data_IF_427875152180
#
_entry.id   IF_427875152180
#
_cell.length_a   1.000
_cell.length_b   1.000
_cell.length_c   1.000
_cell.angle_alpha   90.00
_cell.angle_beta   90.00
_cell.angle_gamma   90.00
#
_symmetry.space_group_name_H-M   'P 1'
#
loop_
_entity.id
_entity.type
_entity.pdbx_description
1 polymer ?
#
# COMPACT_ATOMS: atom_id res chain seq x y z
N UNK A 1 -41.93 -4.32 -4.53
CA UNK A 1 -41.33 -3.50 -4.09
C UNK A 1 -39.43 -3.91 -3.68
N UNK A 2 -38.75 -3.65 -4.26
CA UNK A 2 -37.15 -4.29 -3.19
C UNK A 2 -36.86 -4.07 -2.18
N UNK A 3 -36.70 -5.39 -1.36
CA UNK A 3 -36.40 -5.31 -0.45
C UNK A 3 -34.68 -4.62 -0.30
N UNK A 4 -34.97 -3.31 0.27
CA UNK A 4 -33.03 -3.19 0.75
C UNK A 4 -32.61 -4.52 1.44
N UNK A 5 -31.73 -5.19 0.71
CA UNK A 5 -31.35 -6.14 1.74
C UNK A 5 -30.49 -5.03 2.78
N UNK A 6 -30.33 -5.36 3.91
CA UNK A 6 -29.21 -5.26 5.10
C UNK A 6 -28.39 -5.72 4.60
N UNK A 7 -27.06 -4.58 4.91
CA UNK A 7 -25.38 -5.48 4.89
C UNK A 7 -25.90 -6.85 5.91
N UNK A 8 -24.77 -7.62 5.59
CA UNK A 8 -24.40 -9.07 6.46
C UNK A 8 -23.71 -8.49 7.23
N UNK A 9 -22.52 -7.56 7.09
CA UNK A 9 -21.79 -7.25 7.63
C UNK A 9 -21.48 -5.96 7.75
N UNK A 10 -21.02 -4.96 8.70
CA UNK A 10 -20.72 -3.90 8.61
C UNK A 10 -19.50 -3.49 9.64
N UNK A 11 -18.57 -2.70 8.83
CA UNK A 11 -17.09 -2.03 9.34
C UNK A 11 -16.72 -0.83 9.63
N UNK A 12 -16.61 -0.33 10.95
CA UNK A 12 -16.83 1.10 11.32
C UNK A 12 -15.07 1.08 11.79
N UNK A 13 -14.87 2.66 11.89
CA UNK A 13 -13.83 2.91 12.25
C UNK A 13 -14.27 3.75 13.29
N UNK A 14 -14.09 3.79 14.49
CA UNK A 14 -14.36 4.51 15.44
C UNK A 14 -13.68 5.59 16.16
N UNK A 15 -12.38 5.92 15.44
CA UNK A 15 -11.56 6.81 15.67
C UNK A 15 -11.83 7.94 15.30
N UNK A 16 -11.99 8.82 15.45
CA UNK A 16 -12.16 10.07 14.86
C UNK A 16 -11.34 11.45 14.07
N UNK A 17 -9.99 10.50 14.73
CA UNK A 17 -8.64 11.05 13.52
C UNK A 17 -7.67 9.69 13.19
N UNK A 18 -7.45 9.28 12.51
CA UNK A 18 -6.29 8.46 11.84
C UNK A 18 -5.00 8.99 11.73
N UNK A 19 -4.15 8.51 12.18
CA UNK A 19 -2.38 8.92 11.69
C UNK A 19 -2.25 7.86 10.24
N UNK A 20 -2.31 7.97 9.09
CA UNK A 20 -1.65 7.47 7.47
C UNK A 20 -0.11 7.01 8.03
N UNK A 21 -0.53 5.97 7.58
CA UNK A 21 1.06 5.31 7.28
C UNK A 21 2.09 5.66 6.77
N UNK A 22 2.96 6.00 7.20
CA UNK A 22 3.96 6.95 6.10
C UNK A 22 5.30 6.38 6.60
N UNK A 23 7.08 6.79 5.93
CA UNK A 23 7.80 6.75 6.22
C UNK A 23 8.69 7.90 6.80
N UNK A 24 9.28 7.07 8.23
CA UNK A 24 9.97 8.18 8.84
C UNK A 24 11.45 8.26 8.41
N UNK A 25 11.84 8.83 8.19
CA UNK A 25 12.81 9.74 6.93
C UNK A 25 14.38 9.75 7.92
N UNK A 26 13.86 10.25 8.92
CA UNK A 26 15.44 10.16 9.66
C UNK A 26 15.00 8.38 10.37
N UNK A 27 14.63 7.84 10.81
CA UNK A 27 14.86 5.98 10.82
C UNK A 27 15.17 5.39 9.46
N UNK A 28 14.30 5.77 8.47
CA UNK A 28 14.78 5.33 7.45
C UNK A 28 16.41 5.25 6.77
N UNK A 29 17.27 6.84 7.49
CA UNK A 29 18.17 7.03 7.19
C UNK A 29 19.02 6.07 7.73
N UNK A 30 18.78 6.03 9.14
CA UNK A 30 19.87 5.16 10.21
C UNK A 30 19.37 3.80 10.28
N UNK A 31 18.40 3.24 9.47
CA UNK A 31 18.28 2.18 8.91
C UNK A 31 18.81 1.20 7.89
N UNK A 32 18.87 2.24 6.74
CA UNK A 32 19.93 1.86 5.66
C UNK A 32 20.97 2.26 5.77
N UNK A 33 21.33 3.10 6.38
CA UNK A 33 23.05 3.06 7.20
C UNK A 33 23.42 1.98 8.30
N UNK A 34 22.59 1.51 8.74
CA UNK A 34 22.80 0.16 9.82
C UNK A 34 23.03 -0.99 8.71
N UNK A 35 21.94 -1.11 7.43
CA UNK A 35 22.46 -2.19 6.78
C UNK A 35 23.18 -2.41 5.30
N UNK A 36 23.78 -1.19 5.44
CA UNK A 36 24.85 -1.21 4.52
C UNK A 36 24.17 -1.71 3.37
N UNK A 37 25.66 -2.48 2.52
CA UNK A 37 25.51 -3.47 1.52
C UNK A 37 24.63 -4.43 1.57
N UNK A 38 24.12 -4.56 2.97
CA UNK A 38 22.83 -6.11 3.10
C UNK A 38 21.41 -5.19 2.62
N UNK A 39 21.48 -4.35 2.26
CA UNK A 39 19.95 -3.53 2.11
C UNK A 39 19.72 -3.75 -0.28
N UNK A 40 20.99 -4.08 -0.49
CA UNK A 40 20.70 -4.60 -1.95
C UNK A 40 20.52 -6.35 -2.24
N UNK A 41 20.65 -6.82 -0.73
CA UNK A 41 20.14 -8.17 -1.04
C UNK A 41 18.59 -8.10 -0.74
N UNK A 42 18.34 -6.99 0.12
CA UNK A 42 16.89 -7.43 1.13
C UNK A 42 15.83 -6.92 0.12
N UNK A 43 15.88 -5.49 -0.75
CA UNK A 43 15.20 -5.03 -1.70
C UNK A 43 14.76 -5.77 -2.78
N UNK A 44 13.31 -6.28 -2.75
CA UNK A 44 12.45 -6.94 -3.78
C UNK A 44 13.09 -6.59 -5.26
N UNK A 45 13.35 -7.53 -5.87
CA UNK A 45 13.00 -7.47 -7.65
C UNK A 45 12.16 -7.93 -8.71
N UNK A 46 11.71 -7.30 -9.03
CA UNK A 46 10.35 -7.63 -10.21
C UNK A 46 10.61 -8.90 -10.57
N UNK A 47 11.98 -8.71 -10.92
CA UNK A 47 12.07 -10.33 -11.90
C UNK A 47 12.52 -11.09 -11.02
N UNK A 48 12.47 -11.22 -9.58
CA UNK A 48 12.58 -12.54 -8.89
C UNK A 48 11.34 -13.75 -8.56
N UNK A 49 11.49 -14.25 -8.43
CA UNK A 49 10.28 -15.70 -8.25
C UNK A 49 9.78 -15.47 -6.70
N UNK A 50 11.13 -14.32 -5.86
CA UNK A 50 10.10 -14.16 -4.30
C UNK A 50 10.29 -12.79 -4.33
N UNK A 51 9.65 -11.76 -5.17
CA UNK A 51 9.65 -10.70 -4.82
C UNK A 51 8.60 -10.42 -3.47
N UNK A 52 8.05 -10.92 -3.63
CA UNK A 52 6.18 -10.82 -2.61
C UNK A 52 6.64 -11.19 -1.28
N UNK A 53 7.77 -12.39 -1.34
CA UNK A 53 8.21 -12.82 0.29
C UNK A 53 9.11 -11.84 0.32
N UNK A 54 10.51 -11.41 -0.20
CA UNK A 54 11.09 -10.33 -0.11
C UNK A 54 10.74 -9.24 0.13
N UNK A 55 9.15 -8.91 -0.11
CA UNK A 55 8.87 -7.41 -0.10
C UNK A 55 8.26 -7.75 1.13
N UNK A 56 7.89 -8.73 1.82
CA UNK A 56 6.93 -9.16 3.16
C UNK A 56 8.16 -8.80 4.11
N UNK A 57 9.44 -9.25 4.08
CA UNK A 57 10.45 -9.07 4.44
C UNK A 57 11.28 -7.70 5.20
N UNK A 58 11.36 -7.43 3.67
CA UNK A 58 11.95 -6.04 4.32
C UNK A 58 11.02 -4.91 5.01
N UNK A 59 9.78 -4.80 4.35
CA UNK A 59 8.71 -4.32 5.66
C UNK A 59 8.29 -5.04 7.00
N UNK A 60 8.37 -5.74 7.14
CA UNK A 60 8.45 -6.56 8.42
C UNK A 60 9.94 -5.82 9.52
N UNK A 61 11.14 -5.85 9.00
CA UNK A 61 12.35 -5.35 9.25
C UNK A 61 12.01 -3.67 9.86
N UNK A 62 11.42 -3.11 8.42
CA UNK A 62 11.38 -1.42 7.95
C UNK A 62 10.21 -1.30 9.65
N UNK A 63 9.06 -2.23 9.71
CA UNK A 63 8.23 -1.86 11.12
C UNK A 63 8.92 -1.88 12.26
N UNK A 64 9.70 -3.17 11.97
CA UNK A 64 10.57 -3.32 13.71
C UNK A 64 11.54 -2.29 14.24
N UNK A 65 12.31 -1.58 13.07
CA UNK A 65 12.70 -0.35 13.32
C UNK A 65 12.55 0.96 13.57
N UNK A 66 11.28 1.13 13.36
CA UNK A 66 10.19 2.25 13.39
C UNK A 66 10.51 3.13 12.33
N UNK A 67 11.04 2.50 10.86
CA UNK A 67 10.58 3.50 9.95
C UNK A 67 9.72 3.68 9.20
N UNK A 68 8.21 3.16 9.10
CA UNK A 68 6.89 3.25 8.75
C UNK A 68 6.41 3.25 10.58
N UNK A 69 5.52 5.02 9.88
CA UNK A 69 5.00 5.10 11.41
C UNK A 69 3.58 5.39 10.56
N UNK A 70 2.51 5.01 11.84
CA UNK A 70 1.25 5.32 11.65
C UNK A 70 0.52 5.00 12.69
N UNK A 71 -0.94 5.11 12.80
CA UNK A 71 -2.01 5.49 13.89
C UNK A 71 -1.89 3.81 14.99
N UNK A 72 -1.31 3.67 16.18
CA UNK A 72 -0.96 2.98 17.12
C UNK A 72 -2.15 1.65 17.30
N UNK A 73 -3.58 2.10 16.53
CA UNK A 73 -4.30 1.19 17.16
C UNK A 73 -4.57 -0.09 15.94
N UNK A 74 -3.92 0.78 14.94
CA UNK A 74 -3.53 -0.58 13.49
C UNK A 74 -2.31 -1.29 13.86
N UNK A 75 -2.34 -2.99 13.53
CA UNK A 75 -1.11 -3.58 13.12
C UNK A 75 -0.90 -4.14 11.37
N UNK A 76 -0.02 -3.16 11.08
CA UNK A 76 0.12 -3.60 9.34
C UNK A 76 0.82 -4.54 9.11
N UNK A 77 0.40 -5.33 8.52
CA UNK A 77 0.84 -6.38 8.60
C UNK A 77 1.14 -6.88 6.64
N UNK A 78 1.49 -7.38 5.95
CA UNK A 78 1.87 -7.30 4.68
C UNK A 78 2.41 -8.99 4.52
N UNK A 79 1.76 -9.50 3.47
CA UNK A 79 1.87 -11.28 3.28
C UNK A 79 2.75 -11.48 1.53
N UNK A 80 3.31 -11.63 1.44
CA UNK A 80 3.89 -11.35 0.03
C UNK A 80 2.79 -13.36 -0.71
N UNK A 81 2.84 -12.71 -1.88
CA UNK A 81 2.15 -14.08 -2.48
C UNK A 81 2.63 -14.16 -3.77
N UNK A 82 3.65 -14.98 -4.08
CA UNK A 82 4.66 -15.35 -5.23
C UNK A 82 3.96 -16.30 -6.01
N UNK A 83 3.88 -16.15 -7.43
CA UNK A 83 3.82 -16.78 -8.63
C UNK A 83 4.80 -16.83 -9.51
N UNK A 84 4.34 -17.90 -10.23
CA UNK A 84 5.69 -18.30 -11.22
C UNK A 84 5.36 -17.32 -12.59
N UNK A 85 4.38 -16.36 -12.62
CA UNK A 85 4.45 -15.38 -13.71
C UNK A 85 4.44 -14.23 -12.95
N UNK A 86 3.61 -13.88 -11.96
CA UNK A 86 3.65 -12.48 -10.95
C UNK A 86 4.03 -12.62 -9.83
N UNK A 87 4.84 -11.63 -9.03
CA UNK A 87 4.83 -11.91 -7.68
C UNK A 87 3.64 -10.31 -7.03
N UNK A 88 2.77 -11.10 -5.75
CA UNK A 88 2.15 -9.77 -5.47
C UNK A 88 2.43 -9.53 -3.72
N UNK A 89 1.43 -8.95 -3.08
CA UNK A 89 0.97 -8.87 -2.17
C UNK A 89 -0.16 -8.55 -1.46
N UNK A 90 -0.70 -8.65 -0.13
CA UNK A 90 -1.61 -8.25 0.40
C UNK A 90 -1.28 -7.59 1.74
N UNK A 91 -1.26 -6.06 1.57
CA UNK A 91 -1.49 -5.58 2.76
C UNK A 91 -2.70 -5.81 3.86
N UNK A 92 -2.58 -5.53 5.13
CA UNK A 92 -3.74 -6.41 5.47
C UNK A 92 -3.91 -5.40 7.69
N UNK A 93 -4.40 -4.86 7.78
CA UNK A 93 -4.47 -3.72 8.58
C UNK A 93 -5.69 -4.77 9.65
N UNK A 94 -4.69 -4.85 10.99
CA UNK A 94 -5.58 -5.25 12.24
C UNK A 94 -5.63 -4.03 13.01
N UNK A 95 -6.68 -4.52 13.82
CA UNK A 95 -7.45 -3.89 15.21
C UNK A 95 -5.44 -4.10 15.91
N UNK A 96 -4.75 -3.31 16.58
CA UNK A 96 -3.97 -3.40 17.44
C UNK A 96 -4.28 -3.95 18.75
N UNK A 97 -6.04 -3.23 19.46
CA UNK A 97 -6.38 -3.62 20.68
C UNK A 97 -7.50 -4.16 20.48
N UNK A 98 -8.11 -5.25 21.73
CA UNK A 98 -9.95 -5.10 21.84
C UNK A 98 -9.65 -6.71 21.33
N UNK A 99 -11.26 -6.93 21.27
CA UNK A 99 -11.34 -8.48 20.92
C UNK A 99 -11.16 -9.03 19.30
N UNK A 100 -11.84 -7.91 18.31
CA UNK A 100 -11.56 -7.78 17.28
C UNK A 100 -10.03 -8.21 16.31
N UNK A 101 -8.64 -8.62 17.09
CA UNK A 101 -7.76 -8.85 16.45
C UNK A 101 -7.31 -10.00 15.32
N UNK A 102 -8.22 -10.68 15.44
CA UNK A 102 -8.37 -11.95 14.43
C UNK A 102 -8.39 -11.25 13.20
N UNK A 103 -9.78 -10.10 12.81
CA UNK A 103 -9.98 -10.03 11.64
C UNK A 103 -8.97 -8.85 10.85
N UNK A 104 -8.16 -9.11 10.09
CA UNK A 104 -7.69 -7.92 9.28
C UNK A 104 -8.76 -7.59 7.65
N UNK A 105 -9.10 -6.40 7.82
CA UNK A 105 -8.76 -5.90 6.18
C UNK A 105 -7.82 -5.58 5.66
N UNK A 106 -8.33 -6.15 4.05
CA UNK A 106 -7.27 -5.89 3.31
C UNK A 106 -7.47 -5.00 2.02
N UNK A 107 -6.00 -5.22 1.61
CA UNK A 107 -5.97 -4.45 0.35
C UNK A 107 -6.81 -5.11 -1.36
N UNK A 108 -6.93 -6.46 -0.95
CA UNK A 108 -6.63 -7.24 -1.71
C UNK A 108 -5.50 -7.61 -2.59
N UNK A 109 -5.67 -8.34 -3.55
CA UNK A 109 -4.06 -8.52 -4.03
C UNK A 109 -3.37 -7.82 -4.78
N UNK A 110 -2.22 -7.02 -4.58
CA UNK A 110 -1.26 -6.26 -5.62
C UNK A 110 -0.14 -6.66 -5.89
N UNK A 111 -0.02 -6.02 -7.14
CA UNK A 111 1.23 -6.55 -7.63
C UNK A 111 2.34 -5.63 -7.26
N UNK A 112 3.73 -6.32 -6.90
CA UNK A 112 4.90 -5.49 -6.23
C UNK A 112 4.84 -4.61 -7.22
N UNK A 113 5.71 -3.40 -6.60
CA UNK A 113 6.05 -2.35 -7.34
C UNK A 113 7.37 -2.62 -8.93
N UNK A 114 7.02 -2.30 -9.82
CA UNK A 114 8.11 -2.12 -10.61
C UNK A 114 9.09 -1.43 -10.72
N UNK A 115 10.03 -1.29 -9.73
CA UNK A 115 10.98 -0.29 -9.47
C UNK A 115 12.43 -0.51 -10.66
N UNK A 116 12.80 0.30 -11.38
CA UNK A 116 14.03 0.50 -12.31
C UNK A 116 15.40 0.03 -11.87
N UNK A 117 15.80 -1.00 -13.01
CA UNK A 117 16.99 -2.11 -12.13
C UNK A 117 18.44 -0.68 -12.23
N UNK A 118 18.02 0.11 -12.57
CA UNK A 118 18.96 1.12 -12.22
C UNK A 118 19.15 2.06 -11.11
N UNK A 119 17.71 1.97 -9.82
CA UNK A 119 17.86 2.72 -8.81
C UNK A 119 18.81 1.90 -7.84
N UNK A 120 18.95 2.39 -7.41
CA UNK A 120 19.88 2.24 -6.64
C UNK A 120 18.87 1.23 -5.02
N UNK A 121 19.64 0.64 -4.23
CA UNK A 121 19.26 0.22 -3.19
C UNK A 121 18.52 0.60 -2.08
N UNK A 122 18.73 1.72 -1.73
CA UNK A 122 18.05 2.60 -0.71
C UNK A 122 16.90 3.68 -1.19
N UNK A 123 16.73 4.15 -2.43
CA UNK A 123 16.01 4.66 -3.19
C UNK A 123 14.82 3.51 -3.47
N UNK A 124 15.07 2.44 -4.11
CA UNK A 124 14.74 1.44 -4.43
C UNK A 124 13.81 0.16 -3.17
N UNK A 125 14.21 0.55 -1.88
CA UNK A 125 13.88 0.32 -0.30
C UNK A 125 12.59 1.37 -0.07
N UNK A 126 12.78 2.64 -0.54
CA UNK A 126 12.13 3.69 -0.27
C UNK A 126 10.83 3.89 -0.83
N UNK A 127 10.67 3.55 -2.35
CA UNK A 127 9.88 3.60 -2.88
C UNK A 127 8.95 2.12 -2.75
N UNK A 128 9.27 1.04 -2.61
CA UNK A 128 8.50 0.00 -2.02
C UNK A 128 7.67 -0.14 -0.80
N UNK A 129 8.25 1.08 0.60
CA UNK A 129 7.96 1.01 1.54
C UNK A 129 6.64 2.24 1.71
N UNK A 130 7.05 3.02 0.50
CA UNK A 130 5.98 4.31 0.15
C UNK A 130 4.75 3.47 -0.34
N UNK A 131 5.01 2.67 -1.42
CA UNK A 131 3.98 1.63 -2.04
C UNK A 131 3.22 1.36 -1.07
N UNK A 132 3.80 0.28 0.16
CA UNK A 132 3.00 -0.29 0.79
C UNK A 132 2.34 0.37 1.86
N UNK A 133 2.78 1.71 2.15
CA UNK A 133 1.76 3.00 2.83
C UNK A 133 0.52 3.18 2.12
N UNK A 134 0.92 3.77 1.13
CA UNK A 134 0.01 3.91 -0.19
C UNK A 134 -1.31 2.87 -0.09
N UNK A 135 -0.81 2.09 -0.18
CA UNK A 135 -1.86 0.88 -0.49
C UNK A 135 -2.21 0.49 0.83
N UNK A 136 -2.07 0.90 2.26
CA UNK A 136 -2.71 0.39 3.63
C UNK A 136 -3.52 1.69 3.88
N UNK A 137 -3.23 2.72 3.31
CA UNK A 137 -4.09 3.95 3.38
C UNK A 137 -5.30 4.21 3.03
N UNK A 138 -5.17 3.15 1.15
CA UNK A 138 -6.04 3.14 0.66
C UNK A 138 -7.27 2.21 1.36
N UNK A 139 -6.81 1.29 2.15
CA UNK A 139 -8.02 0.68 2.65
C UNK A 139 -8.27 1.71 3.94
N UNK A 140 -7.71 2.57 4.74
CA UNK A 140 -8.12 3.16 5.89
C UNK A 140 -8.78 4.33 5.35
N UNK A 141 -8.27 4.80 4.17
CA UNK A 141 -9.56 5.60 3.65
C UNK A 141 -11.02 4.87 2.79
N UNK A 142 -11.37 3.98 2.79
CA UNK A 142 -12.14 3.30 2.18
C UNK A 142 -13.06 3.10 3.26
N UNK A 143 -12.55 2.92 4.47
CA UNK A 143 -12.97 2.60 5.90
C UNK A 143 -13.65 3.95 6.02
N UNK A 144 -12.86 5.09 6.29
CA UNK A 144 -13.12 6.23 6.51
C UNK A 144 -14.04 7.02 5.81
N UNK A 145 -14.27 6.54 4.45
CA UNK A 145 -15.48 7.35 3.45
C UNK A 145 -16.10 6.54 3.73
N UNK A 146 -16.28 5.39 4.27
CA UNK A 146 -17.80 4.49 4.74
C UNK A 146 -18.54 5.31 5.51
N UNK A 147 -17.74 5.88 6.90
CA UNK A 147 -18.23 6.94 7.45
C UNK A 147 -18.51 8.12 7.02
N UNK A 148 -17.32 8.88 6.72
CA UNK A 148 -18.33 9.87 5.39
C UNK A 148 -19.29 9.42 4.11
N UNK A 149 -20.47 9.11 4.14
CA UNK A 149 -21.03 8.79 3.38
C UNK A 149 -22.40 9.88 3.11
N UNK A 150 -21.93 10.79 3.32
CA UNK A 150 -21.82 12.59 2.94
C UNK A 150 -20.40 13.63 2.67
N UNK A 151 -19.74 12.78 1.82
CA UNK A 151 -18.99 13.69 0.76
C UNK A 151 -18.43 13.02 0.19
N UNK A 152 -18.78 12.93 -1.14
CA UNK A 152 -18.28 12.60 -2.73
C UNK A 152 -17.81 13.76 -3.17
N UNK A 153 -16.53 13.68 -3.05
CA UNK A 153 -15.81 15.10 -3.76
C UNK A 153 -15.99 13.84 -5.21
N UNK A 154 -17.03 13.64 -6.50
CA UNK A 154 -17.07 13.16 -7.55
C UNK A 154 -15.92 13.85 -8.73
N UNK A 155 -14.40 13.99 -8.35
CA UNK A 155 -14.03 14.28 -9.40
C UNK A 155 -13.66 13.08 -10.16
N UNK A 156 -13.52 13.54 -11.56
CA UNK A 156 -13.15 12.39 -12.45
C UNK A 156 -11.61 12.32 -12.49
N UNK A 157 -11.31 11.08 -12.08
CA UNK A 157 -10.14 10.23 -11.89
C UNK A 157 -9.09 10.54 -13.44
N UNK A 158 -8.14 11.77 -12.97
CA UNK A 158 -6.84 11.95 -13.91
C UNK A 158 -5.80 11.52 -13.53
N UNK A 159 -4.81 10.74 -14.26
CA UNK A 159 -3.55 10.28 -12.89
C UNK A 159 -2.50 9.81 -14.44
N UNK A 160 -1.71 8.68 -13.83
CA UNK A 160 -0.52 8.21 -14.25
C UNK A 160 -0.37 6.54 -14.65
N UNK A 161 -0.21 5.82 -15.90
CA UNK A 161 -0.07 4.62 -15.58
C UNK A 161 1.02 4.16 -14.75
N UNK A 162 0.07 3.20 -13.86
CA UNK A 162 1.00 2.26 -13.05
C UNK A 162 1.24 0.75 -14.01
N UNK A 163 0.44 0.27 -15.01
CA UNK A 163 0.36 -0.54 -15.95
C UNK A 163 0.07 -0.64 -17.13
N UNK A 164 0.39 -0.27 -18.08
CA UNK A 164 -0.35 0.27 -19.25
C UNK A 164 -1.04 -0.98 -20.15
N UNK A 165 -0.11 -2.19 -20.13
CA UNK A 165 -1.03 -3.25 -20.79
C UNK A 165 -1.98 -3.84 -19.81
N UNK A 166 -2.15 -3.63 -18.63
CA UNK A 166 -3.01 -3.91 -17.94
C UNK A 166 -4.17 -2.84 -17.33
N UNK A 167 -3.98 -1.55 -18.27
CA UNK A 167 -4.71 -0.70 -17.99
C UNK A 167 -4.82 0.13 -16.77
N UNK A 168 -4.01 -0.20 -15.77
CA UNK A 168 -4.21 0.48 -14.07
C UNK A 168 -3.27 1.27 -14.10
N UNK A 169 -4.40 2.91 -13.54
CA UNK A 169 -3.29 4.29 -13.40
C UNK A 169 -3.97 4.65 -12.03
N UNK A 170 -2.93 5.71 -11.39
CA UNK A 170 -3.16 6.66 -10.32
C UNK A 170 -3.72 7.16 -10.72
N UNK A 171 -4.80 7.80 -9.74
CA UNK A 171 -5.55 9.28 -9.52
C UNK A 171 -3.81 10.27 -8.82
N UNK A 172 -3.77 11.48 -9.60
CA UNK A 172 -2.99 12.64 -8.90
C UNK A 172 -3.29 13.21 -7.80
N UNK A 173 -4.89 13.53 -7.82
CA UNK A 173 -5.63 13.97 -6.85
C UNK A 173 -5.51 13.38 -5.48
N UNK A 174 -6.42 11.84 -5.38
CA UNK A 174 -6.45 10.98 -4.23
C UNK A 174 -5.72 9.78 -4.37
N UNK A 175 -4.90 9.54 -5.48
CA UNK A 175 -4.38 8.22 -5.10
C UNK A 175 -4.62 7.48 -5.39
N UNK A 176 -5.99 6.67 -6.17
CA UNK A 176 -7.42 5.93 -5.98
C UNK A 176 -6.44 5.09 -7.12
N UNK A 177 -6.50 4.09 -7.32
CA UNK A 177 -5.79 3.06 -8.50
C UNK A 177 -7.17 2.70 -9.33
N UNK A 178 -7.06 3.20 -10.58
CA UNK A 178 -8.60 2.93 -11.24
C UNK A 178 -8.03 2.22 -12.96
N UNK A 179 -9.19 1.65 -13.28
CA UNK A 179 -9.09 1.57 -14.59
C UNK A 179 -8.72 2.17 -15.90
N UNK A 180 -7.16 2.96 -16.35
CA UNK A 180 -6.99 4.00 -17.32
C UNK A 180 -7.69 3.69 -18.81
N UNK A 181 -7.73 4.79 -19.17
CA UNK A 181 -7.54 4.77 -20.99
C UNK A 181 -6.65 5.97 -21.12
N UNK A 182 -5.68 5.90 -22.39
CA UNK A 182 -5.08 7.47 -22.96
C UNK A 182 -5.87 8.56 -22.47
N UNK A 183 -6.91 8.40 -22.29
CA UNK A 183 -7.30 9.79 -21.88
C UNK A 183 -7.99 10.20 -20.27
N UNK A 184 -7.64 9.26 -19.76
CA UNK A 184 -7.63 9.19 -18.34
C UNK A 184 -6.41 8.88 -17.24
N UNK A 185 -5.07 8.71 -18.03
CA UNK A 185 -4.07 8.89 -17.87
C UNK A 185 -3.02 8.84 -18.55
N UNK A 186 -1.62 9.15 -17.98
CA UNK A 186 -0.40 9.61 -18.66
C UNK A 186 0.35 8.64 -18.30
N UNK A 187 1.93 8.84 -19.06
CA UNK A 187 3.09 8.25 -18.41
C UNK A 187 3.60 9.11 -17.63
N UNK A 188 3.99 8.18 -16.31
CA UNK A 188 4.13 8.97 -14.69
C UNK A 188 5.47 10.01 -15.10
N UNK A 189 5.37 10.68 -14.88
CA UNK A 189 6.23 11.71 -15.23
C UNK A 189 6.73 13.10 -14.00
N UNK A 190 7.71 12.92 -13.24
CA UNK A 190 8.03 13.08 -11.96
C UNK A 190 8.29 14.27 -12.14
N UNK A 191 8.31 15.50 -10.78
CA UNK A 191 8.60 17.32 -11.27
C UNK A 191 10.05 17.61 -11.73
#
# INVERSE_FOLDING_TARGET
MPTATAPAFTVTLTATQVTLFSINEEAFDRWCAAKADELECDVPKWTDRGAGSALSDLIHDALHAGVIIGDPSFDLQVNGDDDAEVSGFYAVLKNAAGDQRLIGLTSGWTEVLRVDDGTDARQSAHEHLDEICNVANSVLRTIGIATETTSTSAHRHFGYWINRALRTARCYECQFQFVGTDDTAEDWNPP
#
